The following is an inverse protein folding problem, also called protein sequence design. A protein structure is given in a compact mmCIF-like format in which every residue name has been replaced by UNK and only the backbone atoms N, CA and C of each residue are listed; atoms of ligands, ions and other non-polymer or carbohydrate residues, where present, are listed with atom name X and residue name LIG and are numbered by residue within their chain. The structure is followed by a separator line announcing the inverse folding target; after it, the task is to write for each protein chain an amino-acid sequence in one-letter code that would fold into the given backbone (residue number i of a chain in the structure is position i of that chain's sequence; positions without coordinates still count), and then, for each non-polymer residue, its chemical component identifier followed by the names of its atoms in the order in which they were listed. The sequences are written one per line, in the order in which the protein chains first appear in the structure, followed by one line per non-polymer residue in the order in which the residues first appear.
data_IF_822563750412
#
_entry.id   IF_822563750412
#
_cell.length_a   1.000
_cell.length_b   1.000
_cell.length_c   1.000
_cell.angle_alpha   90.00
_cell.angle_beta   90.00
_cell.angle_gamma   90.00
#
_symmetry.space_group_name_H-M   'P 1'
#
loop_
_entity.id
_entity.type
_entity.pdbx_description
1 polymer ?
#
# COMPACT_ATOMS: atom_id res chain seq x y z
N UNK A 1 -11.12 -7.76 -9.27
CA UNK A 1 -10.78 -7.47 -10.27
C UNK A 1 -10.77 -8.11 -11.71
N UNK A 2 -11.91 -8.50 -11.37
CA UNK A 2 -12.68 -9.46 -13.09
C UNK A 2 -13.74 -8.89 -14.10
N UNK A 3 -13.94 -7.80 -12.88
CA UNK A 3 -15.07 -7.13 -13.19
C UNK A 3 -14.87 -5.83 -14.50
N UNK A 4 -14.89 -5.98 -15.80
CA UNK A 4 -14.28 -5.33 -16.54
C UNK A 4 -14.67 -3.81 -16.86
N UNK A 5 -16.21 -3.50 -16.55
CA UNK A 5 -17.24 -2.17 -16.26
C UNK A 5 -16.31 -1.35 -15.25
N UNK A 6 -15.13 -1.66 -14.26
CA UNK A 6 -14.06 -1.05 -13.50
C UNK A 6 -13.46 -0.07 -14.55
N UNK A 7 -12.83 -0.81 -15.54
CA UNK A 7 -12.16 0.27 -16.43
C UNK A 7 -12.45 1.64 -16.85
N UNK A 8 -13.85 1.44 -17.55
CA UNK A 8 -14.93 2.62 -18.24
C UNK A 8 -15.29 3.44 -17.08
N UNK A 9 -15.69 3.03 -16.17
CA UNK A 9 -16.07 3.82 -14.39
C UNK A 9 -14.29 4.68 -14.74
N UNK A 10 -12.95 3.64 -14.15
CA UNK A 10 -11.63 4.59 -13.55
C UNK A 10 -11.53 5.71 -14.77
N UNK A 11 -11.55 5.26 -15.99
CA UNK A 11 -11.59 6.03 -17.21
C UNK A 11 -12.36 8.00 -16.72
N UNK A 12 -13.61 7.33 -16.38
CA UNK A 12 -14.83 8.49 -16.51
C UNK A 12 -14.36 9.46 -15.24
N UNK A 13 -13.72 8.75 -14.14
CA UNK A 13 -13.71 9.47 -12.93
C UNK A 13 -12.06 10.16 -13.18
N UNK A 14 -11.26 10.02 -14.01
CA UNK A 14 -9.80 10.08 -13.56
C UNK A 14 -9.95 11.22 -15.39
N UNK A 15 -11.08 11.48 -15.74
CA UNK A 15 -11.13 12.68 -16.80
C UNK A 15 -11.61 13.96 -16.13
N UNK A 16 -12.24 13.91 -15.32
CA UNK A 16 -13.54 14.64 -14.83
C UNK A 16 -12.93 15.21 -13.32
N UNK A 17 -12.23 14.16 -12.73
CA UNK A 17 -11.57 15.18 -11.35
C UNK A 17 -10.14 14.93 -10.99
N UNK A 18 -9.15 15.82 -10.04
CA UNK A 18 -8.27 15.20 -9.86
C UNK A 18 -8.04 14.17 -8.49
N UNK A 19 -7.04 13.25 -8.93
CA UNK A 19 -7.35 12.24 -8.18
C UNK A 19 -5.20 12.25 -7.73
N UNK A 20 -5.04 11.51 -6.55
CA UNK A 20 -3.22 11.40 -6.04
C UNK A 20 -3.26 9.89 -6.15
N UNK A 21 -4.20 9.19 -6.08
CA UNK A 21 -3.90 7.23 -6.28
C UNK A 21 -5.33 6.82 -6.82
N UNK A 22 -4.79 5.66 -7.06
CA UNK A 22 -6.03 4.64 -7.57
C UNK A 22 -5.73 3.35 -6.60
N UNK A 23 -7.03 3.40 -5.73
CA UNK A 23 -6.81 2.52 -4.84
C UNK A 23 -8.08 2.97 -3.78
N UNK A 24 -8.22 2.06 -2.60
CA UNK A 24 -7.75 1.02 -2.24
C UNK A 24 -8.08 -0.44 -3.40
N UNK A 25 -7.37 -1.23 -4.08
CA UNK A 25 -7.40 -2.57 -4.51
C UNK A 25 -7.14 -3.74 -4.26
N UNK A 26 -7.69 -5.06 -4.41
CA UNK A 26 -7.15 -6.01 -3.91
C UNK A 26 -6.79 -7.06 -4.91
N UNK A 27 -5.73 -7.17 -4.76
CA UNK A 27 -4.95 -8.53 -5.80
C UNK A 27 -3.50 -8.74 -5.09
N UNK A 28 -3.72 -10.71 -5.71
CA UNK A 28 -2.62 -11.37 -5.05
C UNK A 28 -1.97 -12.20 -5.97
N UNK A 29 -0.76 -12.37 -6.08
CA UNK A 29 0.09 -13.62 -7.15
C UNK A 29 -0.42 -12.43 -8.53
N UNK A 30 -0.55 -13.60 -9.12
CA UNK A 30 -1.13 -13.89 -10.79
C UNK A 30 -2.22 -13.13 -11.21
N UNK A 31 -2.96 -13.01 -9.96
CA UNK A 31 -4.31 -11.66 -10.79
C UNK A 31 -4.11 -10.47 -11.06
N UNK A 32 -2.71 -10.42 -10.36
CA UNK A 32 -2.10 -8.48 -10.74
C UNK A 32 -2.24 -8.73 -12.58
N UNK A 33 -1.96 -9.88 -13.88
CA UNK A 33 -1.62 -10.03 -14.83
C UNK A 33 -3.10 -9.84 -15.20
N UNK A 34 -4.11 -9.93 -14.42
CA UNK A 34 -5.26 -9.88 -14.92
C UNK A 34 -5.81 -8.32 -16.03
N UNK A 35 -6.68 -8.39 -17.10
CA UNK A 35 -6.38 -7.23 -18.10
C UNK A 35 -7.08 -6.03 -17.25
N UNK A 36 -7.70 -6.38 -16.75
CA UNK A 36 -7.99 -5.00 -15.85
C UNK A 36 -7.58 -4.27 -15.00
N UNK A 37 -6.41 -5.14 -13.72
CA UNK A 37 -5.12 -4.62 -13.15
C UNK A 37 -4.44 -4.24 -13.95
N UNK A 38 -4.08 -4.66 -15.59
CA UNK A 38 -2.93 -4.14 -16.13
C UNK A 38 -3.22 -2.48 -16.70
N UNK A 39 -4.67 -2.10 -16.89
CA UNK A 39 -5.16 -1.11 -17.29
C UNK A 39 -5.14 -0.28 -16.23
N UNK A 40 -5.10 -0.73 -14.78
CA UNK A 40 -5.14 0.14 -13.52
C UNK A 40 -3.95 0.65 -13.54
N UNK A 41 -2.77 -0.29 -13.69
CA UNK A 41 -1.51 0.44 -13.41
C UNK A 41 -1.03 0.82 -14.90
N UNK A 42 -1.60 0.82 -15.90
CA UNK A 42 -1.35 1.92 -16.89
C UNK A 42 -2.44 3.14 -17.18
N UNK A 43 -3.23 3.38 -16.30
CA UNK A 43 -4.02 4.42 -16.16
C UNK A 43 -3.39 5.07 -14.59
N UNK A 44 -2.50 4.69 -13.81
CA UNK A 44 -1.74 5.25 -13.15
C UNK A 44 -0.42 5.66 -13.21
N UNK A 45 -0.03 4.98 -14.38
CA UNK A 45 1.92 5.67 -15.24
C UNK A 45 1.13 7.18 -16.04
N UNK A 46 -0.38 6.83 -16.76
CA UNK A 46 -0.95 8.00 -17.78
C UNK A 46 -1.23 9.08 -17.01
N UNK A 47 -1.52 8.92 -16.12
CA UNK A 47 -1.77 10.17 -14.84
C UNK A 47 -1.23 10.64 -13.71
N UNK A 48 0.14 10.28 -13.84
CA UNK A 48 1.29 9.85 -12.68
C UNK A 48 0.69 10.20 -11.29
N UNK A 49 -0.23 8.89 -11.13
CA UNK A 49 -0.67 8.19 -9.71
C UNK A 49 -0.07 7.38 -9.02
N UNK A 50 -0.25 7.50 -7.72
CA UNK A 50 0.03 5.87 -7.16
C UNK A 50 -0.99 5.70 -7.19
N UNK A 51 -0.08 4.03 -6.77
CA UNK A 51 -1.31 2.92 -6.60
C UNK A 51 -1.26 2.36 -5.77
N UNK A 52 -2.50 2.03 -4.70
CA UNK A 52 -2.54 2.08 -3.79
C UNK A 52 -3.19 0.43 -3.54
N UNK A 53 -2.81 -0.12 -3.51
CA UNK A 53 -2.43 -2.01 -3.29
C UNK A 53 -2.19 -2.65 -2.43
N UNK A 54 -3.30 -3.34 -1.91
CA UNK A 54 -3.85 -4.47 -0.99
C UNK A 54 -3.45 -5.80 -1.58
N UNK A 55 -2.24 -6.13 -1.36
CA UNK A 55 -1.81 -7.41 -2.15
C UNK A 55 -0.86 -7.90 -0.82
N UNK A 56 -0.48 -9.11 -2.30
CA UNK A 56 0.84 -10.00 -1.40
C UNK A 56 2.20 -9.09 -2.20
N UNK A 57 3.37 -9.85 -1.63
CA UNK A 57 4.57 -9.55 -2.24
C UNK A 57 4.73 -9.96 -4.16
N UNK A 58 4.28 -10.96 -4.73
CA UNK A 58 4.16 -11.45 -6.16
C UNK A 58 3.19 -10.25 -6.65
N UNK A 59 2.15 -9.86 -5.96
CA UNK A 59 1.38 -8.86 -6.72
C UNK A 59 2.34 -7.37 -7.06
N UNK A 60 2.95 -7.55 -6.18
CA UNK A 60 4.16 -6.13 -6.19
C UNK A 60 5.09 -6.45 -7.32
N UNK A 61 5.49 -7.21 -7.28
CA UNK A 61 6.80 -7.54 -8.06
C UNK A 61 6.26 -7.53 -9.67
N UNK A 62 4.78 -8.23 -9.63
CA UNK A 62 4.36 -8.33 -10.70
C UNK A 62 3.83 -7.08 -11.45
N UNK A 63 3.27 -5.82 -10.64
CA UNK A 63 3.25 -4.42 -10.94
C UNK A 63 4.11 -4.02 -11.41
N UNK A 64 5.64 -4.11 -10.84
CA UNK A 64 6.19 -3.72 -11.15
C UNK A 64 7.10 -3.77 -12.69
N UNK A 65 6.55 -5.41 -12.56
CA UNK A 65 7.44 -6.02 -14.12
C UNK A 65 6.46 -5.60 -15.16
N UNK A 66 4.93 -4.62 -15.15
CA UNK A 66 4.10 -4.11 -16.14
C UNK A 66 4.60 -2.58 -16.27
N UNK A 67 5.13 -1.93 -14.86
CA UNK A 67 5.49 -0.98 -15.07
C UNK A 67 7.08 -0.34 -13.98
N UNK A 68 7.95 -0.26 -14.54
CA UNK A 68 8.98 -0.36 -13.64
C UNK A 68 9.22 1.23 -12.85
N UNK A 69 8.48 2.17 -13.15
CA UNK A 69 8.78 3.26 -12.47
C UNK A 69 7.31 3.83 -11.87
N UNK A 70 6.31 2.64 -11.96
CA UNK A 70 5.18 2.77 -10.60
C UNK A 70 5.20 2.82 -9.44
N UNK A 71 4.46 4.02 -8.88
CA UNK A 71 4.65 4.41 -7.73
C UNK A 71 3.74 3.94 -6.93
N UNK A 72 4.08 2.53 -5.64
CA UNK A 72 3.00 2.52 -5.25
C UNK A 72 3.08 2.59 -3.65
N UNK A 73 1.68 2.98 -3.17
CA UNK A 73 1.48 2.38 -1.43
C UNK A 73 0.73 1.23 -1.72
N UNK A 74 2.09 0.58 -0.40
CA UNK A 74 1.50 -1.34 -0.51
C UNK A 74 0.85 -1.32 1.11
N UNK A 75 -0.87 -1.62 1.09
CA UNK A 75 -1.18 -1.53 1.83
C UNK A 75 -0.92 -2.40 3.33
N UNK A 76 -0.89 -2.18 4.26
CA UNK A 76 -0.66 -3.09 5.37
C UNK A 76 0.75 -3.56 5.32
N UNK A 77 1.46 -3.22 4.43
CA UNK A 77 3.28 -3.70 3.72
C UNK A 77 2.99 -5.17 3.52
N UNK A 78 1.57 -5.46 3.06
CA UNK A 78 1.43 -7.10 2.60
C UNK A 78 1.05 -7.89 3.76
N UNK A 79 1.02 -7.68 5.28
CA UNK A 79 1.08 -8.08 6.00
C UNK A 79 2.31 -9.36 6.33
N UNK A 80 3.30 -8.68 5.57
CA UNK A 80 4.78 -9.33 5.51
C UNK A 80 5.16 -9.34 7.08
N UNK A 81 6.51 -10.41 7.16
CA UNK A 81 7.70 -9.92 7.69
C UNK A 81 8.39 -8.91 7.67
N UNK A 82 9.14 -8.18 8.39
CA UNK A 82 9.44 -6.70 8.26
C UNK A 82 11.29 -7.02 7.38
N UNK A 83 11.33 -8.57 7.55
CA UNK A 83 12.50 -9.02 6.69
C UNK A 83 12.33 -9.11 5.00
N UNK A 84 10.88 -9.61 5.22
CA UNK A 84 10.14 -9.91 3.31
C UNK A 84 10.29 -8.05 3.17
N UNK A 85 9.27 -7.39 4.21
CA UNK A 85 9.21 -5.90 3.83
C UNK A 85 10.52 -4.90 3.28
N UNK A 86 11.57 -5.52 3.86
CA UNK A 86 12.82 -4.72 3.31
C UNK A 86 13.72 -4.77 2.39
N UNK A 87 13.54 -6.37 2.07
CA UNK A 87 13.72 -7.15 0.81
C UNK A 87 12.99 -6.47 -0.11
N UNK A 88 12.14 -6.01 -0.66
CA UNK A 88 11.01 -5.63 -1.27
C UNK A 88 11.85 -4.30 -1.16
N UNK A 89 11.52 -3.10 -0.21
CA UNK A 89 11.95 -1.71 -0.44
C UNK A 89 13.41 -1.73 -1.04
N UNK A 90 14.51 -2.84 -0.66
CA UNK A 90 15.59 -2.69 -1.33
C UNK A 90 15.61 -2.61 -2.87
N UNK A 91 14.53 -3.61 -3.25
CA UNK A 91 14.56 -3.99 -4.72
C UNK A 91 14.02 -2.52 -5.21
N UNK A 92 12.68 -2.20 -4.89
CA UNK A 92 11.84 -1.51 -5.48
C UNK A 92 11.82 -0.02 -5.30
N UNK A 93 12.89 1.24 -5.71
CA UNK A 93 12.70 2.59 -5.04
C UNK A 93 12.05 2.99 -4.59
N UNK A 94 10.54 2.54 -5.67
CA UNK A 94 9.26 3.84 -5.23
C UNK A 94 7.98 2.63 -4.45
N UNK A 95 8.45 2.13 -4.13
CA UNK A 95 7.24 1.25 -3.04
C UNK A 95 7.63 2.14 -1.77
N UNK A 96 6.37 2.63 -1.36
CA UNK A 96 6.34 3.23 0.18
C UNK A 96 5.34 1.97 0.95
N UNK A 97 5.33 1.91 1.95
CA UNK A 97 4.92 0.89 3.11
C UNK A 97 4.19 1.82 4.28
N UNK A 98 2.34 1.27 3.57
CA UNK A 98 1.43 1.44 4.94
C UNK A 98 1.43 0.58 5.94
N UNK A 99 1.03 1.07 7.40
CA UNK A 99 1.37 0.52 8.20
C UNK A 99 0.01 0.73 9.10
N UNK A 100 -1.07 0.87 8.43
CA UNK A 100 -2.47 1.15 8.78
C UNK A 100 -2.76 -0.29 9.37
N UNK A 101 -4.02 -0.92 10.11
CA UNK A 101 -3.84 -2.27 10.15
C UNK A 101 -3.18 -2.62 10.85
N UNK A 102 -2.03 -2.42 11.04
CA UNK A 102 -0.88 -3.61 11.82
C UNK A 102 -0.34 -2.76 13.21
N UNK A 103 -0.25 -3.84 14.19
CA UNK A 103 0.34 -3.74 15.43
C UNK A 103 1.19 -4.47 16.12
N UNK A 104 1.68 -5.47 15.03
CA UNK A 104 2.89 -6.12 14.93
C UNK A 104 4.61 -5.39 15.25
N UNK A 105 4.66 -3.67 14.61
CA UNK A 105 5.94 -3.42 14.66
C UNK A 105 6.30 -2.70 16.48
N UNK A 106 5.21 -2.44 16.96
CA UNK A 106 5.66 -1.91 18.69
C UNK A 106 4.06 -2.77 19.35
N UNK A 107 5.11 -2.83 20.96
CA UNK A 107 4.15 -3.52 21.87
C UNK A 107 4.69 -2.54 23.05
N UNK A 108 3.66 -2.02 24.24
CA UNK A 108 4.68 -1.47 25.23
C UNK A 108 5.47 0.32 25.27
N UNK A 109 4.50 0.60 23.65
CA UNK A 109 5.93 1.82 23.80
C UNK A 109 7.25 1.57 22.92
N UNK A 110 7.72 -0.03 22.68
CA UNK A 110 9.13 -0.28 22.26
C UNK A 110 8.56 -0.76 20.87
N UNK A 111 9.54 -0.58 19.81
CA UNK A 111 9.84 -0.89 18.39
C UNK A 111 10.07 -1.93 18.29
N UNK A 112 9.31 -3.08 17.94
CA UNK A 112 10.19 -4.65 17.42
C UNK A 112 11.78 -4.34 17.17
N UNK A 113 12.76 -5.24 17.86
CA UNK A 113 14.24 -4.87 16.79
C UNK A 113 13.82 -5.20 15.53
N UNK A 114 13.31 -5.92 14.33
CA UNK A 114 13.24 -6.24 12.85
C UNK A 114 12.77 -5.16 12.85
N UNK A 115 11.40 -4.22 12.98
CA UNK A 115 10.89 -3.36 12.56
C UNK A 115 11.85 -2.03 13.18
N UNK A 116 12.24 -2.17 13.74
CA UNK A 116 13.25 -0.84 14.22
C UNK A 116 14.45 -1.06 13.13
N UNK A 117 15.19 -1.95 12.48
CA UNK A 117 15.71 -1.71 11.47
C UNK A 117 15.38 -2.20 10.09
N UNK A 118 13.83 -1.95 9.73
CA UNK A 118 13.36 -1.68 8.88
C UNK A 118 13.45 0.08 8.64
N UNK A 119 12.59 0.11 9.94
CA UNK A 119 12.64 2.00 9.61
C UNK A 119 13.80 2.65 9.98
N UNK A 120 14.79 2.28 10.35
CA UNK A 120 16.32 2.83 10.49
C UNK A 120 16.47 2.53 9.13
N UNK A 121 16.15 1.83 8.16
CA UNK A 121 17.32 1.66 6.74
C UNK A 121 16.21 2.62 5.47
N UNK A 122 14.78 2.62 6.23
CA UNK A 122 13.93 3.23 4.90
C UNK A 122 13.18 4.00 5.47
N UNK A 123 13.55 5.15 6.43
CA UNK A 123 12.98 6.08 6.91
C UNK A 123 11.96 7.09 6.30
N UNK A 124 12.15 6.97 4.89
CA UNK A 124 10.87 8.62 4.07
C UNK A 124 10.36 7.46 3.57
N UNK A 125 9.91 6.14 3.94
CA UNK A 125 9.53 5.46 2.81
C UNK A 125 8.24 4.54 3.85
N UNK A 126 7.68 4.47 5.23
CA UNK A 126 6.50 4.06 5.79
C UNK A 126 5.49 5.07 6.00
N UNK A 127 4.51 5.12 6.15
CA UNK A 127 2.84 5.76 6.48
C UNK A 127 2.80 4.65 7.56
N UNK A 128 1.59 5.86 8.56
CA UNK A 128 1.05 5.62 9.50
C UNK A 128 -0.34 5.65 8.89
N UNK A 129 -1.78 4.93 8.80
CA UNK A 129 -2.85 5.01 8.91
C UNK A 129 -3.38 4.24 10.16
N UNK A 130 -5.05 4.49 10.30
CA UNK A 130 -5.81 3.58 10.95
C UNK A 130 -6.65 2.35 10.29
N UNK A 131 -7.02 2.24 8.98
CA UNK A 131 -7.80 1.64 8.12
C UNK A 131 -9.15 1.85 8.62
N UNK A 132 -9.70 2.94 9.08
CA UNK A 132 -11.11 2.76 9.71
C UNK A 132 -12.03 2.35 8.64
N UNK A 133 -11.98 1.54 7.94
CA UNK A 133 -12.69 0.55 7.18
C UNK A 133 -13.98 0.45 7.30
N UNK A 134 -14.88 0.45 8.76
CA UNK A 134 -16.11 0.57 9.21
C UNK A 134 -16.38 1.89 10.34
N UNK A 135 -18.02 2.13 10.43
CA UNK A 135 -18.04 3.18 11.12
C UNK A 135 -17.98 2.99 13.05
N UNK A 136 -17.77 1.49 13.42
CA UNK A 136 -17.43 0.91 14.45
C UNK A 136 -15.77 1.48 15.04
N UNK A 137 -15.11 1.27 13.71
CA UNK A 137 -13.82 1.55 14.33
C UNK A 137 -13.84 3.01 14.07
N UNK A 138 -14.65 4.15 14.12
CA UNK A 138 -13.97 5.21 14.04
C UNK A 138 -14.05 5.99 15.46
N UNK A 139 -14.35 5.29 16.57
CA UNK A 139 -14.26 4.99 18.05
C UNK A 139 -13.12 5.18 18.66
N UNK A 140 -12.08 4.09 17.74
CA UNK A 140 -10.90 3.75 18.17
C UNK A 140 -9.64 4.83 17.13
N UNK A 141 -9.62 5.88 16.20
CA UNK A 141 -9.02 6.82 15.70
C UNK A 141 -8.12 7.40 16.75
N UNK A 142 -8.47 7.88 17.83
CA UNK A 142 -7.90 9.08 18.72
C UNK A 142 -6.96 7.83 19.45
N UNK A 143 -7.40 6.71 19.84
CA UNK A 143 -6.57 5.64 20.89
C UNK A 143 -5.23 4.95 19.93
N UNK A 144 -5.74 4.55 18.59
CA UNK A 144 -4.74 4.04 17.61
C UNK A 144 -3.56 5.51 17.53
N UNK A 145 -3.91 6.96 17.53
CA UNK A 145 -3.36 7.90 17.15
C UNK A 145 -2.01 8.30 18.73
N UNK A 146 -2.81 7.59 20.01
CA UNK A 146 -2.06 7.84 20.74
C UNK A 146 -0.76 6.84 20.90
N UNK A 147 -1.82 5.49 20.66
CA UNK A 147 -0.64 4.44 20.67
C UNK A 147 0.87 4.26 19.63
N UNK A 148 0.11 4.79 18.57
CA UNK A 148 1.42 5.49 17.66
C UNK A 148 2.22 6.26 18.37
N UNK A 149 1.95 7.11 18.90
CA UNK A 149 2.99 8.78 19.53
C UNK A 149 3.47 8.02 20.65
N UNK A 150 3.25 6.65 21.48
CA UNK A 150 4.04 5.85 21.93
C UNK A 150 5.43 5.34 21.76
N UNK A 151 5.70 5.13 20.29
CA UNK A 151 6.60 4.41 19.65
C UNK A 151 7.31 5.31 18.36
N UNK A 152 7.08 6.40 17.76
CA UNK A 152 8.01 7.76 17.31
C UNK A 152 8.45 7.97 17.81
#
# INVERSE_FOLDING_TARGET
MRDASIVPHLESRLRTNRYVAIGEYHVYGADADLPVVRRVVELAREYKLFLHSHSDADAIERQFKQDPQARILWAHSGFDAPDKVRAMLRKYKNLWCDLAFRSDHASGGKVDPAWRAAFMEFPDRFMVGTDTFTPERWHFVVEHANWTRQWL
#
